data_IF_327299997963
#
_entry.id   IF_327299997963
#
_cell.length_a   1.000
_cell.length_b   1.000
_cell.length_c   1.000
_cell.angle_alpha   90.00
_cell.angle_beta   90.00
_cell.angle_gamma   90.00
#
_symmetry.space_group_name_H-M   'P 1'
#
loop_
_entity.id
_entity.type
_entity.pdbx_description
1 polymer ?
#
# COMPACT_ATOMS: atom_id res chain seq x y z
N UNK A 1 13.54 14.10 5.17
CA UNK A 1 14.04 12.80 4.12
C UNK A 1 12.59 12.05 4.55
N UNK A 2 11.81 12.11 3.64
CA UNK A 2 10.37 11.02 3.85
C UNK A 2 11.05 9.57 4.35
N UNK A 3 9.97 9.18 5.57
CA UNK A 3 10.02 8.29 6.24
C UNK A 3 8.88 7.18 6.24
N UNK A 4 9.47 6.19 5.21
CA UNK A 4 7.98 5.16 5.30
C UNK A 4 8.08 4.76 6.84
N UNK A 5 6.79 4.40 7.51
CA UNK A 5 6.74 4.21 8.75
C UNK A 5 6.99 2.64 8.67
N UNK A 6 7.64 1.31 9.21
CA UNK A 6 8.04 -0.17 9.63
C UNK A 6 6.35 -0.91 8.88
N UNK A 7 5.52 -0.27 9.65
CA UNK A 7 4.46 -1.06 8.89
C UNK A 7 4.21 -1.09 7.23
N UNK A 8 4.45 0.15 6.89
CA UNK A 8 4.02 0.42 5.51
C UNK A 8 4.71 -0.39 4.67
N UNK A 9 5.78 -0.35 4.97
CA UNK A 9 7.40 -1.06 5.27
C UNK A 9 7.05 -2.79 4.28
N UNK A 10 6.67 -3.32 5.46
CA UNK A 10 6.73 -4.66 5.68
C UNK A 10 4.85 -4.82 5.17
N UNK A 11 3.94 -3.95 4.75
CA UNK A 11 2.56 -4.07 3.86
C UNK A 11 3.45 -4.00 2.62
N UNK A 12 4.01 -3.26 1.96
CA UNK A 12 4.51 -3.02 0.78
C UNK A 12 5.61 -4.67 0.04
N UNK A 13 6.24 -5.15 1.22
CA UNK A 13 7.13 -6.02 1.52
C UNK A 13 6.41 -7.27 1.12
N UNK A 14 5.61 -7.41 1.99
CA UNK A 14 4.30 -8.86 2.17
C UNK A 14 3.52 -8.80 0.61
N UNK A 15 2.87 -7.56 0.10
CA UNK A 15 2.11 -7.30 -1.14
C UNK A 15 3.32 -7.74 -1.96
N UNK A 16 4.54 -7.81 -2.36
CA UNK A 16 5.36 -8.20 -3.60
C UNK A 16 5.52 -9.55 -3.30
N UNK A 17 5.78 -9.97 -2.31
CA UNK A 17 5.98 -11.14 -1.95
C UNK A 17 4.52 -12.11 -2.25
N UNK A 18 3.84 -12.04 -2.03
CA UNK A 18 2.52 -12.67 -2.21
C UNK A 18 1.94 -12.27 -3.71
N UNK A 19 2.57 -12.03 -4.37
CA UNK A 19 2.40 -11.17 -6.15
C UNK A 19 1.14 -10.10 -6.67
N UNK A 20 0.96 -9.64 -5.34
CA UNK A 20 -0.19 -8.93 -5.56
C UNK A 20 0.31 -7.25 -6.37
N UNK A 21 1.51 -7.46 -6.31
CA UNK A 21 1.93 -6.31 -6.49
C UNK A 21 3.27 -6.70 -7.50
N UNK A 22 3.35 -5.88 -8.15
CA UNK A 22 4.67 -6.66 -9.10
C UNK A 22 5.93 -5.20 -8.54
N UNK A 23 7.31 -5.84 -8.30
CA UNK A 23 8.30 -4.57 -8.30
C UNK A 23 8.30 -3.36 -8.87
N UNK A 24 7.85 -2.94 -9.99
CA UNK A 24 7.47 -1.50 -11.07
C UNK A 24 6.72 -1.30 -10.22
N UNK A 25 5.33 -1.93 -9.31
CA UNK A 25 4.05 -1.02 -8.70
C UNK A 25 4.98 -0.85 -7.57
N UNK A 26 6.12 -1.70 -6.82
CA UNK A 26 6.32 -1.92 -6.07
C UNK A 26 7.77 -0.22 -5.43
N UNK A 27 8.24 0.41 -6.50
CA UNK A 27 8.70 1.11 -6.59
C UNK A 27 7.73 3.07 -7.01
N UNK A 28 6.82 2.42 -7.58
CA UNK A 28 5.80 3.95 -8.41
C UNK A 28 5.09 4.54 -6.73
N UNK A 29 4.77 2.80 -5.87
CA UNK A 29 4.20 3.10 -4.77
C UNK A 29 5.11 3.96 -3.79
N UNK A 30 6.11 3.22 -3.59
CA UNK A 30 7.67 4.15 -2.76
C UNK A 30 8.23 5.90 -3.33
N UNK A 31 7.62 5.79 -4.65
CA UNK A 31 8.30 7.10 -5.02
C UNK A 31 6.96 8.09 -4.59
N UNK A 32 5.18 7.51 -5.19
CA UNK A 32 4.64 8.46 -4.56
C UNK A 32 4.69 9.16 -3.07
N UNK A 33 4.99 8.04 -2.17
CA UNK A 33 5.12 7.95 -0.57
C UNK A 33 6.25 9.24 -0.28
N UNK A 34 7.09 8.69 -0.80
CA UNK A 34 8.29 9.88 -1.02
C UNK A 34 8.54 10.77 -1.34
N UNK A 35 7.88 11.59 -2.36
CA UNK A 35 7.30 12.62 -2.71
C UNK A 35 5.97 13.49 -1.71
N UNK A 36 5.37 12.52 -1.29
CA UNK A 36 4.59 13.33 -0.28
C UNK A 36 5.14 13.95 0.87
N UNK A 37 6.49 13.11 1.22
CA UNK A 37 7.04 14.42 2.05
C UNK A 37 6.80 13.68 3.62
N UNK A 38 6.13 13.21 3.73
CA UNK A 38 5.65 13.02 5.62
C UNK A 38 6.31 12.58 5.97
N UNK A 39 6.98 13.08 7.02
CA UNK A 39 7.81 11.82 8.14
C UNK A 39 6.65 11.24 8.73
N UNK A 40 6.84 9.73 8.68
CA UNK A 40 5.60 8.55 9.14
C UNK A 40 4.93 8.38 8.33
N UNK A 41 4.53 7.92 7.33
CA UNK A 41 3.18 7.81 6.37
C UNK A 41 2.58 6.44 7.62
N UNK A 42 1.16 6.96 7.92
CA UNK A 42 0.36 5.66 8.74
C UNK A 42 0.52 4.86 7.77
N UNK A 43 0.09 3.25 7.81
CA UNK A 43 -0.42 2.34 6.79
C UNK A 43 -1.46 2.53 6.08
N UNK A 44 -2.22 2.82 6.57
CA UNK A 44 -3.60 3.11 5.64
C UNK A 44 -3.17 4.33 4.77
N UNK A 45 -2.17 5.29 4.91
CA UNK A 45 -2.26 5.81 3.73
C UNK A 45 -1.11 5.40 2.53
N UNK A 46 -0.25 4.82 2.98
CA UNK A 46 0.05 3.61 2.29
C UNK A 46 -0.37 3.12 1.40
N UNK A 47 -1.47 2.49 1.95
CA UNK A 47 -2.78 1.32 1.90
C UNK A 47 -3.40 2.26 0.27
N UNK A 48 -3.84 3.35 0.39
CA UNK A 48 -4.18 4.19 -0.34
C UNK A 48 -3.66 4.44 -1.31
N UNK A 49 -1.88 5.34 -1.23
CA UNK A 49 -1.33 5.21 -2.45
C UNK A 49 -1.21 4.12 -3.11
N UNK A 50 -0.98 2.92 -2.88
CA UNK A 50 -1.00 1.48 -3.43
C UNK A 50 -2.58 1.35 -4.03
N UNK A 51 -3.25 1.79 -3.75
CA UNK A 51 -4.73 1.49 -4.20
C UNK A 51 -4.68 2.34 -5.32
N UNK A 52 -4.16 3.96 -5.32
CA UNK A 52 -4.37 4.54 -6.52
C UNK A 52 -3.62 4.49 -7.47
N UNK A 53 -2.03 3.98 -6.99
CA UNK A 53 -1.19 3.11 -8.06
C UNK A 53 -1.59 2.24 -9.16
N UNK A 54 -2.07 1.22 -8.22
CA UNK A 54 -2.62 0.14 -8.73
C UNK A 54 -4.04 0.40 -10.04
N UNK A 55 -5.04 1.40 -9.12
CA UNK A 55 -5.82 1.79 -10.33
C UNK A 55 -6.13 2.42 -11.57
N UNK A 56 -4.56 2.95 -11.54
CA UNK A 56 -3.67 3.82 -12.59
C UNK A 56 -3.15 2.57 -13.19
N UNK A 57 -2.89 1.75 -13.25
CA UNK A 57 -1.94 0.73 -14.14
C UNK A 57 -2.87 -0.50 -14.70
N UNK A 58 -3.88 -0.35 -14.16
CA UNK A 58 -5.18 -2.10 -14.20
C UNK A 58 -6.34 -0.98 -14.33
N UNK A 59 -6.82 -1.29 -15.56
CA UNK A 59 -8.49 -0.68 -16.10
C UNK A 59 -9.25 -1.86 -15.40
N UNK A 60 -9.10 -2.86 -15.04
CA UNK A 60 -9.95 -3.86 -13.90
C UNK A 60 -9.26 -4.37 -13.14
N UNK A 61 -9.68 -3.78 -11.73
CA UNK A 61 -8.95 -4.23 -10.44
C UNK A 61 -10.02 -5.86 -9.25
N UNK A 62 -9.31 -6.36 -9.21
CA UNK A 62 -10.26 -7.44 -8.55
C UNK A 62 -11.00 -6.54 -6.67
N UNK A 63 -12.21 -6.38 -7.34
CA UNK A 63 -13.21 -5.86 -6.02
C UNK A 63 -12.25 -6.37 -4.65
N UNK A 64 -12.02 -7.82 -5.01
CA UNK A 64 -11.83 -8.38 -3.23
C UNK A 64 -10.55 -7.72 -2.96
N UNK A 65 -9.63 -7.71 -3.91
CA UNK A 65 -8.03 -6.52 -3.71
C UNK A 65 -8.53 -5.63 -2.94
N UNK A 66 -9.50 -4.75 -3.63
CA UNK A 66 -9.81 -3.50 -3.43
C UNK A 66 -10.25 -3.27 -1.61
N UNK A 67 -11.47 -4.91 -1.41
CA UNK A 67 -11.71 -4.85 0.14
C UNK A 67 -10.51 -5.09 0.70
N UNK A 68 -9.54 -5.82 0.77
CA UNK A 68 -8.29 -6.09 1.68
C UNK A 68 -7.84 -4.74 1.69
N UNK A 69 -7.52 -4.15 0.77
CA UNK A 69 -7.00 -2.97 0.75
C UNK A 69 -7.09 -1.94 1.73
N UNK A 70 -8.61 -1.76 1.71
CA UNK A 70 -9.62 -0.74 2.17
C UNK A 70 -9.72 -1.28 3.60
N UNK A 71 -9.04 -2.28 4.16
CA UNK A 71 -9.73 -2.83 5.38
C UNK A 71 -8.82 -2.45 6.52
N UNK A 72 -9.69 -2.05 7.58
CA UNK A 72 -8.05 -1.40 8.60
C UNK A 72 -7.28 -2.34 8.96
N UNK A 73 -6.23 -2.44 9.71
CA UNK A 73 -5.71 -3.31 10.36
C UNK A 73 -5.79 -3.76 11.62
N UNK A 74 -6.67 -2.99 12.22
CA UNK A 74 -7.04 -3.12 13.57
C UNK A 74 -8.50 -3.70 13.54
N UNK A 75 -9.03 -4.28 12.76
CA UNK A 75 -10.34 -5.25 12.41
C UNK A 75 -9.77 -6.85 12.65
N UNK A 76 -8.56 -6.82 13.56
CA UNK A 76 -8.55 -8.64 14.03
C UNK A 76 -8.71 -8.19 15.19
N UNK A 77 -8.86 -7.54 16.43
CA UNK A 77 -8.78 -7.44 17.72
C UNK A 77 -10.63 -7.41 18.22
N UNK A 78 -11.05 -8.41 18.13
CA UNK A 78 -12.66 -8.66 18.41
C UNK A 78 -12.95 -10.10 18.27
N UNK A 79 -12.15 -11.30 18.96
CA UNK A 79 -12.42 -12.26 19.36
C UNK A 79 -11.55 -12.74 20.40
#
# INVERSE_FOLDING_TARGET
>A
NARISEDGLRFIAFWEHNKIISPIEREMIIDRVVALGRDKLALDKVKLIALMVLWNQHDDLDPLLIEDLLTPSDATHVH
#
